data_IF_913853373058
#
_entry.id   IF_913853373058
#
_cell.length_a   1.000
_cell.length_b   1.000
_cell.length_c   1.000
_cell.angle_alpha   90.00
_cell.angle_beta   90.00
_cell.angle_gamma   90.00
#
_symmetry.space_group_name_H-M   'P 1'
#
loop_
_entity.id
_entity.type
_entity.pdbx_description
1 polymer ?
#
# COMPACT_ATOMS: atom_id res chain seq x y z
N UNK A 1 12.07 -29.58 70.94
CA UNK A 1 11.02 -29.66 70.33
C UNK A 1 10.22 -28.08 70.16
N UNK A 2 10.47 -28.07 68.78
CA UNK A 2 9.84 -26.45 67.67
C UNK A 2 9.56 -25.27 68.68
N UNK A 3 9.98 -24.56 67.62
CA UNK A 3 9.80 -23.09 67.98
C UNK A 3 9.25 -22.84 67.04
N UNK A 4 7.96 -21.78 66.82
CA UNK A 4 7.19 -21.66 65.72
C UNK A 4 8.17 -20.27 65.41
N UNK A 5 7.75 -20.13 63.53
CA UNK A 5 8.52 -18.78 63.27
C UNK A 5 7.47 -18.78 62.06
N UNK A 6 6.20 -17.82 62.12
CA UNK A 6 5.06 -16.95 61.09
C UNK A 6 6.63 -16.33 60.29
N UNK A 7 7.07 -16.41 59.30
CA UNK A 7 6.92 -15.12 58.11
C UNK A 7 6.04 -14.89 56.95
N UNK A 8 5.23 -13.75 57.29
CA UNK A 8 4.33 -13.34 56.20
C UNK A 8 5.24 -12.95 55.13
N UNK A 9 4.89 -13.57 53.39
CA UNK A 9 5.41 -12.90 52.32
C UNK A 9 4.64 -11.58 51.94
N UNK A 10 5.10 -10.59 51.90
CA UNK A 10 4.02 -9.42 51.47
C UNK A 10 4.83 -9.93 49.77
N UNK A 11 3.78 -9.96 48.96
CA UNK A 11 4.12 -10.09 46.88
C UNK A 11 3.91 -8.61 47.09
N UNK A 12 5.10 -8.52 46.44
CA UNK A 12 4.96 -6.79 45.80
C UNK A 12 4.54 -7.01 44.34
N UNK A 13 3.38 -6.46 43.92
CA UNK A 13 3.84 -6.19 42.23
C UNK A 13 3.80 -5.46 41.98
N UNK A 14 5.07 -5.53 40.91
CA UNK A 14 5.65 -4.50 39.84
C UNK A 14 4.40 -4.15 39.06
N UNK A 15 3.81 -3.32 38.97
CA UNK A 15 3.34 -2.90 37.63
C UNK A 15 4.00 -1.87 36.73
N UNK A 16 4.43 -3.14 35.91
CA UNK A 16 5.31 -2.26 34.45
C UNK A 16 4.39 -2.00 33.83
N UNK A 17 4.34 -0.59 33.74
CA UNK A 17 3.44 0.46 33.07
C UNK A 17 4.44 0.06 31.96
N UNK A 18 4.04 -0.96 30.67
CA UNK A 18 4.90 -0.64 29.42
C UNK A 18 4.54 0.49 28.28
N UNK A 19 5.32 1.69 28.48
CA UNK A 19 4.97 2.92 27.18
C UNK A 19 5.07 2.20 25.92
N UNK A 20 3.94 1.94 25.60
CA UNK A 20 4.13 1.38 24.39
C UNK A 20 4.52 2.56 23.29
N UNK A 21 5.58 2.01 22.29
CA UNK A 21 6.49 2.66 21.55
C UNK A 21 5.38 3.50 21.04
N UNK A 22 5.50 4.93 20.82
CA UNK A 22 4.70 5.37 19.76
C UNK A 22 5.04 4.57 18.07
N UNK A 23 4.17 4.33 17.45
CA UNK A 23 4.05 3.45 16.08
C UNK A 23 4.49 4.62 15.38
N UNK A 24 5.56 4.31 14.19
CA UNK A 24 5.64 5.44 13.07
C UNK A 24 4.77 5.08 12.07
N UNK A 25 4.29 5.91 11.90
CA UNK A 25 3.32 5.66 10.13
C UNK A 25 3.95 7.46 9.32
N UNK A 26 3.77 6.17 8.48
CA UNK A 26 4.48 7.19 6.95
C UNK A 26 3.29 7.21 5.74
N UNK A 27 2.81 8.48 5.82
CA UNK A 27 1.99 8.65 4.11
C UNK A 27 2.97 9.40 3.27
N UNK A 28 2.49 8.73 2.16
CA UNK A 28 3.16 9.01 0.76
C UNK A 28 2.25 9.76 -0.39
N UNK A 29 2.43 10.78 -0.65
CA UNK A 29 1.67 11.31 -1.64
C UNK A 29 1.92 10.88 -3.66
N UNK A 30 0.84 10.08 -3.99
CA UNK A 30 0.93 9.89 -5.36
C UNK A 30 -0.44 10.35 -5.56
N UNK A 31 -0.71 11.25 -5.06
CA UNK A 31 -2.22 12.11 -5.89
C UNK A 31 -1.74 12.14 -7.46
N UNK A 32 -2.75 12.44 -8.70
CA UNK A 32 -2.05 13.17 -9.77
C UNK A 32 -2.86 14.73 -10.29
N UNK A 33 -3.60 14.90 -8.67
CA UNK A 33 -4.18 16.25 -9.15
C UNK A 33 -3.45 17.36 -9.87
N UNK A 34 -3.82 18.05 -10.82
CA UNK A 34 -3.19 19.07 -11.63
C UNK A 34 -2.94 20.23 -10.50
N UNK A 35 -2.09 20.55 -10.79
CA UNK A 35 -1.42 21.89 -10.05
C UNK A 35 -1.00 21.72 -8.73
N UNK A 36 -1.01 20.44 -7.99
CA UNK A 36 -0.58 20.21 -6.72
C UNK A 36 0.56 20.23 -6.47
N UNK A 37 1.18 21.06 -5.84
CA UNK A 37 2.33 21.38 -5.15
C UNK A 37 2.96 20.37 -4.07
N UNK A 38 4.42 20.45 -3.81
CA UNK A 38 4.91 19.71 -2.91
C UNK A 38 4.24 19.20 -1.51
N UNK A 39 4.17 18.59 -0.72
CA UNK A 39 3.12 18.27 0.40
C UNK A 39 3.90 17.53 1.58
N UNK A 40 5.12 17.77 1.27
CA UNK A 40 6.47 17.46 2.46
C UNK A 40 5.84 18.23 3.51
N UNK A 41 5.70 20.00 3.29
CA UNK A 41 5.71 20.55 4.36
C UNK A 41 4.18 20.15 5.19
N UNK A 42 3.47 19.18 4.59
CA UNK A 42 1.88 18.93 4.91
C UNK A 42 2.28 17.26 5.71
N UNK A 43 3.71 17.14 6.23
CA UNK A 43 4.26 15.66 6.29
C UNK A 43 3.73 14.49 5.69
N UNK A 44 3.87 14.51 4.17
CA UNK A 44 3.06 14.01 2.89
C UNK A 44 4.84 13.59 2.52
N UNK A 45 5.13 12.43 2.79
CA UNK A 45 6.50 12.00 1.97
C UNK A 45 6.58 11.67 0.58
N UNK A 46 7.20 11.85 -0.26
CA UNK A 46 7.89 11.13 -1.44
C UNK A 46 7.64 10.14 -1.97
N UNK A 47 7.00 9.68 -2.68
CA UNK A 47 7.58 7.79 -3.08
C UNK A 47 7.84 7.77 -4.76
N UNK A 48 8.56 7.09 -4.71
CA UNK A 48 8.51 7.19 -6.75
C UNK A 48 8.57 6.00 -7.17
N UNK A 49 7.05 6.05 -7.77
CA UNK A 49 6.04 5.30 -8.36
C UNK A 49 6.51 5.14 -10.08
N UNK A 50 6.91 3.96 -10.44
CA UNK A 50 7.05 3.73 -11.57
C UNK A 50 5.78 2.96 -12.20
N UNK A 51 5.32 2.90 -13.29
CA UNK A 51 4.57 2.80 -13.69
C UNK A 51 4.55 1.23 -14.82
N UNK A 52 4.07 0.60 -15.05
CA UNK A 52 4.23 -0.33 -16.13
C UNK A 52 4.90 -0.27 -17.25
N UNK A 53 4.18 0.84 -17.71
CA UNK A 53 5.04 1.27 -19.75
C UNK A 53 6.14 1.69 -19.16
N UNK A 54 6.23 1.79 -17.93
CA UNK A 54 8.35 2.14 -18.06
C UNK A 54 9.32 1.07 -17.69
N UNK A 55 8.50 0.24 -16.66
CA UNK A 55 9.25 -0.55 -17.07
C UNK A 55 9.31 -2.03 -17.62
N UNK A 56 8.46 -2.28 -18.27
CA UNK A 56 8.37 -3.47 -19.57
C UNK A 56 8.73 -3.03 -20.76
N UNK A 57 9.08 -3.86 -21.79
CA UNK A 57 8.95 -4.08 -22.88
C UNK A 57 7.78 -4.84 -23.92
N UNK A 58 7.53 -4.48 -25.33
CA UNK A 58 7.51 -5.84 -25.62
C UNK A 58 8.29 -7.13 -25.71
N UNK A 59 7.97 -8.52 -25.37
CA UNK A 59 8.99 -9.19 -25.43
C UNK A 59 9.16 -9.78 -27.11
N UNK A 60 10.75 -9.22 -27.46
CA UNK A 60 11.11 -10.05 -28.59
C UNK A 60 10.82 -10.92 -29.71
N UNK A 61 10.69 -11.81 -28.84
CA UNK A 61 10.67 -13.26 -29.20
C UNK A 61 9.36 -13.58 -29.23
N UNK A 62 8.21 -12.21 -28.76
CA UNK A 62 6.74 -13.09 -29.48
C UNK A 62 5.84 -14.32 -28.01
N UNK A 63 6.97 -14.49 -27.21
CA UNK A 63 6.20 -15.85 -26.22
C UNK A 63 5.52 -15.48 -25.08
N UNK A 64 6.19 -13.67 -24.74
CA UNK A 64 5.18 -13.31 -23.13
C UNK A 64 4.07 -12.25 -23.92
N UNK A 65 2.84 -12.70 -23.64
CA UNK A 65 2.05 -11.45 -24.14
C UNK A 65 2.56 -10.05 -22.85
N UNK A 66 2.65 -10.29 -21.89
CA UNK A 66 2.49 -9.99 -20.56
C UNK A 66 3.95 -8.21 -20.79
N UNK A 67 4.94 -8.71 -22.15
CA UNK A 67 6.07 -8.63 -22.25
C UNK A 67 7.22 -8.64 -21.12
N UNK A 68 8.18 -7.72 -21.18
CA UNK A 68 9.37 -8.57 -20.76
C UNK A 68 10.19 -6.89 -19.95
N UNK A 69 10.94 -7.65 -19.08
CA UNK A 69 11.67 -6.38 -18.05
C UNK A 69 12.61 -5.75 -19.16
N UNK A 70 12.80 -4.60 -19.29
CA UNK A 70 13.37 -3.42 -20.10
C UNK A 70 14.34 -3.30 -18.81
N UNK A 71 15.36 -3.86 -19.03
CA UNK A 71 16.80 -3.91 -18.04
C UNK A 71 17.53 -2.41 -18.12
N UNK A 72 17.08 -2.06 -19.10
CA UNK A 72 18.18 -0.36 -19.17
C UNK A 72 17.09 0.48 -18.78
N UNK A 73 15.81 0.66 -19.26
CA UNK A 73 15.32 1.89 -18.77
C UNK A 73 14.93 1.66 -17.22
N UNK A 74 14.95 0.61 -16.77
CA UNK A 74 14.79 0.03 -15.25
C UNK A 74 15.73 0.40 -14.98
N UNK A 75 17.20 0.51 -15.09
CA UNK A 75 18.70 0.93 -14.59
C UNK A 75 18.50 2.18 -14.78
N UNK A 76 18.13 3.12 -15.65
CA UNK A 76 17.92 4.49 -15.58
C UNK A 76 17.21 5.11 -15.05
N UNK A 77 16.10 4.35 -14.48
CA UNK A 77 14.96 5.02 -13.28
C UNK A 77 15.63 4.47 -12.03
N UNK A 78 16.52 3.51 -11.74
CA UNK A 78 16.90 3.12 -10.16
C UNK A 78 18.00 4.48 -9.88
N UNK A 79 18.77 4.53 -11.20
CA UNK A 79 19.88 6.01 -11.21
C UNK A 79 19.08 7.19 -10.61
N UNK A 80 18.43 7.65 -11.18
CA UNK A 80 17.30 8.77 -11.03
C UNK A 80 16.68 8.18 -9.60
N UNK A 81 16.06 7.65 -9.56
CA UNK A 81 15.72 7.33 -7.69
C UNK A 81 17.09 7.73 -6.80
N UNK A 82 17.73 7.27 -6.87
CA UNK A 82 18.95 7.83 -5.74
C UNK A 82 19.52 8.86 -6.48
N UNK A 83 19.90 9.54 -7.16
CA UNK A 83 20.23 11.27 -7.70
C UNK A 83 19.12 11.83 -7.00
N UNK A 84 17.90 11.60 -6.82
CA UNK A 84 17.05 12.60 -6.45
C UNK A 84 16.40 12.13 -5.24
N UNK A 85 17.18 11.02 -4.26
CA UNK A 85 17.07 11.00 -2.99
C UNK A 85 15.99 10.18 -2.83
N UNK A 86 15.13 9.63 -3.31
CA UNK A 86 14.22 8.62 -2.68
C UNK A 86 14.68 7.39 -2.32
N UNK A 87 14.04 6.53 -1.31
CA UNK A 87 14.19 5.59 -0.35
C UNK A 87 13.30 4.63 -0.87
N UNK A 88 11.96 5.02 -1.02
CA UNK A 88 10.92 4.45 -1.40
C UNK A 88 10.13 4.33 -2.72
N UNK A 89 10.67 3.33 -2.73
CA UNK A 89 9.99 2.74 -4.33
C UNK A 89 8.89 2.19 -4.92
N UNK A 90 7.79 2.44 -5.27
CA UNK A 90 7.02 1.81 -5.82
C UNK A 90 6.78 1.26 -7.04
N UNK A 91 6.31 0.14 -7.50
CA UNK A 91 6.50 0.05 -8.94
C UNK A 91 5.16 -0.64 -8.95
N UNK A 92 4.74 -0.34 -9.90
CA UNK A 92 2.93 -0.85 -10.55
C UNK A 92 2.92 -1.60 -11.93
N UNK A 93 3.30 -3.20 -12.13
CA UNK A 93 2.77 -3.74 -12.63
C UNK A 93 2.01 -4.39 -12.58
N UNK A 94 0.82 -4.63 -13.16
CA UNK A 94 -0.34 -5.42 -12.58
C UNK A 94 -0.32 -6.58 -13.53
N UNK A 95 -0.55 -5.98 -15.13
CA UNK A 95 -1.02 -6.93 -16.50
C UNK A 95 -0.30 -8.64 -16.10
N UNK A 96 0.69 -8.88 -15.69
CA UNK A 96 1.31 -9.94 -15.19
C UNK A 96 0.43 -10.61 -14.04
N UNK A 97 -0.24 -10.16 -13.17
CA UNK A 97 -0.96 -10.82 -12.68
C UNK A 97 -2.31 -11.51 -13.04
N UNK A 98 -2.32 -10.91 -14.29
CA UNK A 98 -3.94 -11.31 -14.72
C UNK A 98 -3.81 -12.67 -16.06
N UNK A 99 -5.38 -12.68 -16.47
CA UNK A 99 -4.54 -13.73 -17.81
C UNK A 99 -5.07 -13.09 -18.81
N UNK A 100 -3.65 -12.43 -19.62
CA UNK A 100 -3.56 -11.93 -21.17
C UNK A 100 -3.45 -12.95 -22.08
N UNK A 101 -4.18 -12.78 -22.79
CA UNK A 101 -4.18 -13.56 -24.23
C UNK A 101 -4.17 -15.15 -23.91
N UNK A 102 -5.06 -15.78 -22.79
CA UNK A 102 -4.58 -17.33 -22.28
C UNK A 102 -3.41 -17.34 -21.57
N UNK A 103 -2.61 -16.82 -21.47
CA UNK A 103 -1.34 -16.64 -20.62
C UNK A 103 -1.35 -16.47 -19.21
N UNK A 104 -0.83 -17.52 -18.51
CA UNK A 104 -0.53 -16.57 -17.18
C UNK A 104 0.36 -16.69 -16.98
N UNK A 105 1.58 -16.26 -16.19
CA UNK A 105 3.05 -15.99 -15.68
C UNK A 105 3.08 -16.91 -14.56
N UNK A 106 4.12 -18.40 -14.60
CA UNK A 106 4.29 -18.77 -13.60
C UNK A 106 4.34 -18.48 -11.85
N UNK A 107 4.11 -18.95 -10.83
CA UNK A 107 4.89 -17.95 -9.39
C UNK A 107 6.63 -17.78 -9.60
N UNK A 108 7.13 -18.84 -10.33
CA UNK A 108 8.65 -18.70 -10.56
C UNK A 108 9.29 -17.97 -11.84
N UNK A 109 8.47 -17.24 -12.68
CA UNK A 109 8.90 -16.31 -13.54
C UNK A 109 8.87 -15.33 -12.61
N UNK A 110 7.16 -14.84 -12.01
CA UNK A 110 7.29 -13.57 -11.11
C UNK A 110 8.37 -13.45 -10.36
N UNK A 111 8.86 -14.12 -9.63
CA UNK A 111 9.66 -13.98 -8.56
C UNK A 111 11.11 -13.96 -9.16
N UNK A 112 11.15 -14.38 -10.46
CA UNK A 112 12.46 -13.70 -10.78
C UNK A 112 12.42 -12.66 -11.75
N UNK A 113 11.51 -12.21 -11.85
CA UNK A 113 11.19 -11.08 -12.62
C UNK A 113 11.38 -10.02 -11.75
N UNK A 114 10.32 -10.14 -10.95
CA UNK A 114 10.55 -8.85 -9.47
C UNK A 114 12.12 -9.18 -9.10
N UNK A 115 12.47 -10.14 -8.73
CA UNK A 115 14.19 -10.61 -8.20
C UNK A 115 14.76 -9.82 -8.68
N UNK A 116 14.90 -9.06 -10.09
CA UNK A 116 15.93 -9.14 -11.12
C UNK A 116 15.64 -7.49 -10.95
N UNK A 117 14.32 -6.85 -11.28
CA UNK A 117 13.95 -5.15 -11.26
C UNK A 117 14.45 -5.29 -9.76
N UNK A 118 13.95 -5.34 -8.47
CA UNK A 118 14.70 -4.97 -7.22
C UNK A 118 16.14 -5.19 -7.20
N UNK A 119 17.03 -6.28 -7.99
CA UNK A 119 18.29 -6.20 -7.31
C UNK A 119 18.58 -4.87 -8.25
N UNK A 120 18.47 -4.54 -9.54
CA UNK A 120 18.94 -3.51 -10.32
C UNK A 120 18.54 -1.82 -9.21
N UNK A 121 17.45 -1.93 -9.00
CA UNK A 121 17.16 -0.71 -7.93
C UNK A 121 18.04 -0.67 -6.90
N UNK A 122 18.96 -1.45 -6.13
CA UNK A 122 19.36 -1.43 -4.72
C UNK A 122 20.79 -1.49 -5.67
N UNK A 123 21.44 -2.15 -6.38
CA UNK A 123 22.62 -1.90 -7.16
C UNK A 123 22.82 -0.62 -7.22
N UNK A 124 22.42 0.37 -8.11
CA UNK A 124 22.31 1.85 -8.30
C UNK A 124 21.65 2.60 -7.29
N UNK A 125 20.64 2.09 -6.22
CA UNK A 125 20.40 2.66 -5.37
C UNK A 125 20.49 1.99 -4.38
N UNK A 126 21.69 2.02 -3.64
CA UNK A 126 21.97 1.19 -2.17
C UNK A 126 20.62 1.31 -0.76
N UNK A 127 19.96 2.35 -1.37
CA UNK A 127 18.97 2.70 0.03
C UNK A 127 17.45 2.48 -0.75
N UNK A 128 17.61 1.53 -1.69
CA UNK A 128 15.86 1.40 -2.71
C UNK A 128 15.28 0.67 -1.40
N UNK A 129 13.94 1.05 -1.01
CA UNK A 129 12.95 0.03 -0.14
C UNK A 129 11.59 0.14 -1.48
N UNK A 130 12.05 -1.50 -1.66
CA UNK A 130 10.92 -1.12 -3.02
C UNK A 130 10.18 -2.23 -2.64
N UNK A 131 8.82 -2.30 -2.91
CA UNK A 131 7.63 -3.06 -3.54
C UNK A 131 7.13 -3.15 -4.83
N UNK A 132 5.78 -4.00 -5.17
CA UNK A 132 4.80 -3.77 -6.31
C UNK A 132 3.46 -3.35 -5.58
N UNK A 133 2.79 -2.62 -6.01
CA UNK A 133 1.36 -2.55 -6.13
C UNK A 133 1.04 -3.78 -5.93
N UNK A 134 -0.07 -3.82 -5.27
CA UNK A 134 -1.00 -4.86 -5.13
C UNK A 134 -0.38 -6.64 -4.48
N UNK A 135 0.91 -5.75 -3.71
CA UNK A 135 1.91 -6.98 -3.20
C UNK A 135 1.86 -7.00 -1.76
N UNK A 136 1.46 -8.13 -1.08
CA UNK A 136 1.06 -9.53 -0.91
C UNK A 136 -0.30 -10.34 -1.98
N UNK A 137 -1.22 -9.38 -1.83
CA UNK A 137 -2.39 -9.80 -1.86
C UNK A 137 -3.33 -9.03 -2.85
N UNK A 138 -4.50 -9.49 -3.15
CA UNK A 138 -5.75 -8.73 -4.42
C UNK A 138 -6.45 -7.43 -3.48
N UNK A 139 -6.82 -6.88 -3.66
CA UNK A 139 -7.72 -5.93 -2.92
C UNK A 139 -9.08 -6.59 -2.40
N UNK A 140 -9.55 -7.33 -1.16
CA UNK A 140 -10.48 -8.26 -0.70
C UNK A 140 -12.06 -7.57 -0.68
N UNK A 141 -11.98 -5.79 -0.80
CA UNK A 141 -12.75 -5.05 -0.89
C UNK A 141 -13.51 -5.04 -1.94
N UNK A 142 -12.62 -5.19 -3.05
CA UNK A 142 -13.50 -5.46 -4.38
C UNK A 142 -13.86 -6.63 -4.64
N UNK A 143 -13.16 -7.49 -4.74
CA UNK A 143 -13.67 -8.61 -4.77
C UNK A 143 -14.57 -9.01 -4.07
N UNK A 144 -15.30 -8.46 -2.47
CA UNK A 144 -16.67 -9.00 -2.01
C UNK A 144 -17.74 -7.85 -3.11
N UNK A 145 -17.02 -6.21 -3.00
CA UNK A 145 -18.02 -5.95 -4.20
C UNK A 145 -18.51 -6.49 -5.16
N UNK A 146 -18.06 -7.08 -5.86
CA UNK A 146 -18.63 -8.06 -7.26
C UNK A 146 -19.10 -9.44 -6.94
N UNK A 147 -19.31 -9.40 -5.54
CA UNK A 147 -20.04 -10.94 -4.69
C UNK A 147 -20.97 -10.94 -4.05
N UNK A 148 -22.08 -9.80 -4.37
CA UNK A 148 -22.94 -9.22 -3.22
C UNK A 148 -23.94 -10.73 -2.22
N UNK A 149 -23.89 -11.49 -3.13
CA UNK A 149 -24.90 -12.40 -2.45
C UNK A 149 -24.26 -13.87 -2.14
N UNK A 150 -22.47 -13.74 -2.21
CA UNK A 150 -21.91 -14.92 -1.93
C UNK A 150 -21.54 -14.33 -0.49
N UNK A 151 -21.23 -15.56 0.05
CA UNK A 151 -20.78 -16.21 2.01
C UNK A 151 -20.06 -15.12 2.08
N UNK A 152 -19.35 -14.64 3.29
CA UNK A 152 -18.12 -13.94 3.33
C UNK A 152 -16.75 -15.24 2.95
N UNK A 153 -16.83 -16.40 3.67
CA UNK A 153 -16.23 -17.70 3.51
C UNK A 153 -15.81 -17.66 2.10
N UNK A 154 -16.77 -17.86 0.98
CA UNK A 154 -16.71 -18.20 -0.30
C UNK A 154 -15.87 -17.12 -0.88
N UNK A 155 -16.13 -15.69 -0.88
CA UNK A 155 -15.30 -14.35 -0.79
C UNK A 155 -13.96 -14.58 -0.40
N UNK A 156 -13.79 -14.69 1.10
CA UNK A 156 -12.22 -15.17 1.21
C UNK A 156 -11.40 -16.12 0.74
N UNK A 157 -12.24 -17.22 0.64
CA UNK A 157 -11.33 -18.20 -0.29
C UNK A 157 -11.33 -17.95 -1.63
N UNK A 158 -12.17 -17.08 -2.36
CA UNK A 158 -11.75 -16.60 -4.09
C UNK A 158 -10.46 -15.42 -3.61
N UNK A 159 -10.46 -14.71 -2.92
CA UNK A 159 -9.58 -13.72 -2.24
C UNK A 159 -8.46 -14.32 -2.03
N UNK A 160 -7.97 -15.96 -1.65
CA UNK A 160 -6.87 -16.39 -1.15
C UNK A 160 -6.31 -17.16 -2.42
N UNK A 161 -7.36 -17.29 -3.43
CA UNK A 161 -7.08 -17.82 -4.48
C UNK A 161 -6.47 -17.37 -5.39
N UNK A 162 -6.83 -15.84 -5.75
CA UNK A 162 -6.04 -14.71 -6.27
C UNK A 162 -5.28 -14.22 -6.06
N UNK A 163 -5.12 -13.98 -4.40
CA UNK A 163 -3.56 -13.72 -3.60
C UNK A 163 -2.39 -14.81 -3.67
N UNK A 164 -2.62 -15.90 -4.40
CA UNK A 164 -1.53 -17.01 -3.70
C UNK A 164 -0.40 -16.69 -4.59
N UNK A 165 -0.52 -15.91 -6.06
CA UNK A 165 0.71 -15.87 -7.12
C UNK A 165 1.35 -14.55 -6.85
N UNK A 166 0.14 -13.61 -6.23
CA UNK A 166 0.66 -12.20 -5.86
C UNK A 166 1.97 -12.51 -4.63
N UNK A 167 1.66 -13.41 -3.40
CA UNK A 167 1.85 -13.87 -2.17
C UNK A 167 3.52 -14.52 -2.63
N UNK A 168 3.64 -15.32 -3.72
CA UNK A 168 5.10 -15.72 -4.38
C UNK A 168 6.15 -14.75 -4.87
N UNK A 169 5.99 -13.93 -5.38
CA UNK A 169 6.47 -12.57 -5.69
C UNK A 169 7.18 -11.54 -4.67
N UNK A 170 6.33 -11.69 -3.55
CA UNK A 170 6.47 -10.89 -2.52
C UNK A 170 8.20 -11.08 -2.02
N UNK A 171 8.85 -12.30 -2.10
CA UNK A 171 10.05 -12.56 -1.34
C UNK A 171 10.55 -11.76 -1.56
N UNK A 172 10.49 -10.66 -2.98
CA UNK A 172 11.97 -9.96 -3.55
C UNK A 172 11.48 -8.26 -2.66
N UNK A 173 10.40 -8.28 -2.54
CA UNK A 173 9.95 -7.03 -1.67
C UNK A 173 11.03 -6.70 -0.42
N UNK A 174 11.47 -5.86 -0.21
CA UNK A 174 11.72 -5.22 0.63
C UNK A 174 10.55 -4.35 2.11
N UNK A 175 9.14 -4.17 1.79
CA UNK A 175 8.14 -3.66 1.94
C UNK A 175 6.44 -4.51 1.73
N UNK A 176 5.46 -4.16 2.09
CA UNK A 176 4.13 -4.57 1.40
C UNK A 176 3.24 -3.52 1.15
N UNK A 177 3.52 -3.85 -0.35
CA UNK A 177 1.84 -2.61 -0.70
C UNK A 177 0.97 -3.12 -1.29
N UNK A 178 -0.06 -3.73 0.06
CA UNK A 178 -1.32 -4.32 -0.64
C UNK A 178 -2.41 -2.87 -1.07
N UNK A 179 -3.41 -3.00 -1.62
CA UNK A 179 -4.29 -2.30 -1.90
C UNK A 179 -5.53 -2.13 -1.23
N UNK A 180 -6.04 -1.00 -0.59
CA UNK A 180 -7.05 -1.36 0.09
C UNK A 180 -8.22 0.20 -0.27
N UNK A 181 -8.22 0.09 -1.30
CA UNK A 181 -9.54 0.48 -2.24
C UNK A 181 -11.14 0.53 -1.63
N UNK A 182 -11.78 0.80 -1.26
CA UNK A 182 -12.82 0.78 -1.03
C UNK A 182 -13.96 0.99 -2.18
N UNK A 183 -15.12 0.35 -2.30
CA UNK A 183 -15.80 0.08 -3.85
C UNK A 183 -16.83 0.81 -3.71
N UNK A 184 -17.17 0.73 -2.57
CA UNK A 184 -19.08 1.39 -2.16
C UNK A 184 -18.75 1.44 -0.47
N UNK A 185 -19.84 3.01 -0.17
CA UNK A 185 -19.91 3.26 1.27
C UNK A 185 -20.17 2.20 2.43
N UNK A 186 -19.75 0.61 2.17
CA UNK A 186 -19.55 0.27 3.59
C UNK A 186 -18.59 0.26 3.95
N UNK A 187 -17.99 0.97 4.86
CA UNK A 187 -17.14 1.10 5.98
C UNK A 187 -17.11 0.23 6.55
N UNK A 188 -18.02 -0.27 7.35
CA UNK A 188 -18.37 -1.61 8.37
C UNK A 188 -17.39 -2.95 7.14
N UNK A 189 -17.56 -2.96 6.59
CA UNK A 189 -17.38 -4.41 5.53
C UNK A 189 -15.66 -3.69 5.25
N UNK A 190 -15.91 -2.87 4.70
CA UNK A 190 -14.16 -2.39 4.29
C UNK A 190 -13.13 -2.57 5.54
N UNK A 191 -13.43 -1.90 6.59
CA UNK A 191 -12.85 -1.98 8.30
C UNK A 191 -12.45 -3.85 8.62
N UNK A 192 -13.32 -4.98 8.42
CA UNK A 192 -13.56 -6.07 8.13
C UNK A 192 -12.71 -6.82 7.35
N UNK A 193 -12.34 -6.07 6.14
CA UNK A 193 -11.67 -6.88 5.20
C UNK A 193 -10.19 -6.15 5.41
N UNK A 194 -9.67 -4.80 5.27
CA UNK A 194 -8.29 -4.31 6.03
C UNK A 194 -7.98 -5.23 7.21
N UNK A 195 -8.79 -5.71 8.63
CA UNK A 195 -8.90 -6.48 9.74
C UNK A 195 -8.07 -7.74 9.40
N UNK A 196 -8.89 -8.36 8.43
CA UNK A 196 -8.51 -9.40 7.92
C UNK A 196 -7.35 -9.63 7.09
N UNK A 197 -7.29 -9.01 6.00
CA UNK A 197 -6.16 -8.78 4.99
C UNK A 197 -4.73 -8.46 6.10
N UNK A 198 -4.55 -7.08 6.92
CA UNK A 198 -3.91 -7.18 7.34
C UNK A 198 -3.03 -8.28 8.54
N UNK A 199 -4.12 -8.81 8.91
CA UNK A 199 -3.55 -10.28 9.83
C UNK A 199 -3.11 -11.32 9.06
N UNK A 200 -3.60 -11.68 7.79
CA UNK A 200 -2.94 -13.06 6.96
C UNK A 200 -1.71 -12.19 6.83
N UNK A 201 -1.59 -11.14 6.27
CA UNK A 201 0.01 -11.10 6.23
C UNK A 201 0.36 -10.82 6.91
N UNK A 202 0.79 -10.17 8.15
CA UNK A 202 1.36 -10.85 9.26
C UNK A 202 1.44 -11.81 9.85
N UNK A 203 0.67 -12.57 9.09
CA UNK A 203 0.84 -14.26 9.94
C UNK A 203 2.11 -14.79 9.00
N UNK A 204 1.77 -13.95 7.55
CA UNK A 204 2.92 -14.99 6.96
C UNK A 204 4.35 -14.49 6.71
N UNK A 205 4.09 -12.66 6.38
CA UNK A 205 5.13 -12.12 6.49
C UNK A 205 5.23 -10.85 7.96
N UNK A 206 5.88 -11.25 9.13
CA UNK A 206 5.55 -10.70 10.36
C UNK A 206 6.92 -9.32 10.40
N UNK A 207 7.90 -9.69 9.43
CA UNK A 207 9.14 -8.93 9.67
C UNK A 207 8.84 -7.21 8.61
N UNK A 208 8.10 -7.50 7.85
CA UNK A 208 7.63 -6.56 6.41
C UNK A 208 7.07 -5.38 6.82
N UNK A 209 6.84 -4.29 6.39
CA UNK A 209 5.97 -3.06 7.04
C UNK A 209 5.09 -3.83 5.62
N UNK A 210 3.80 -2.83 6.08
CA UNK A 210 2.64 -2.73 5.25
C UNK A 210 2.37 -0.95 4.85
N UNK A 211 2.22 -0.99 4.30
CA UNK A 211 2.54 0.28 3.28
C UNK A 211 1.01 0.27 2.68
N UNK A 212 -0.71 0.54 2.79
CA UNK A 212 -1.08 0.41 1.76
C UNK A 212 -2.08 1.29 0.99
N UNK A 213 -1.91 0.83 -0.21
CA UNK A 213 -2.61 1.98 -0.94
C UNK A 213 -4.07 2.39 -0.89
N UNK A 214 -4.64 3.52 -0.99
CA UNK A 214 -5.47 4.06 -0.49
C UNK A 214 -5.55 5.00 -1.61
N UNK A 215 -6.92 5.48 -2.02
CA UNK A 215 -7.50 6.11 -3.45
C UNK A 215 -8.66 7.21 -2.53
N UNK A 216 -8.54 8.34 -2.02
CA UNK A 216 -9.50 9.48 -2.50
C UNK A 216 -11.31 9.17 -3.10
N UNK A 217 -11.38 8.70 -3.66
CA UNK A 217 -12.27 8.12 -4.65
C UNK A 217 -12.76 6.77 -4.87
N UNK A 218 -13.80 6.39 -4.98
CA UNK A 218 -14.65 5.10 -4.82
C UNK A 218 -13.83 4.13 -5.99
N UNK A 219 -13.69 2.53 -5.98
CA UNK A 219 -12.79 2.24 -6.66
C UNK A 219 -13.84 2.23 -8.04
N UNK A 220 -12.81 2.63 -8.99
CA UNK A 220 -13.52 2.12 -10.61
C UNK A 220 -13.83 1.57 -11.30
N UNK A 221 -14.82 0.50 -10.47
CA UNK A 221 -16.00 -0.34 -10.89
C UNK A 221 -17.08 0.25 -11.88
N UNK A 222 -16.94 -0.33 -13.24
CA UNK A 222 -17.64 0.68 -14.36
C UNK A 222 -19.05 0.54 -14.15
N UNK A 223 -19.62 -0.12 -13.52
CA UNK A 223 -21.10 -0.65 -13.10
C UNK A 223 -21.54 0.05 -11.63
N UNK A 224 -20.24 0.47 -11.04
CA UNK A 224 -20.95 0.79 -9.47
C UNK A 224 -21.75 2.38 -9.86
N UNK A 225 -22.72 2.16 -9.12
CA UNK A 225 -23.37 4.05 -8.94
C UNK A 225 -22.59 4.88 -8.12
N UNK A 226 -20.93 4.13 -7.64
CA UNK A 226 -20.16 5.15 -7.02
C UNK A 226 -18.74 5.30 -7.96
N UNK A 227 -18.81 4.58 -8.52
CA UNK A 227 -17.52 4.92 -10.07
C UNK A 227 -16.63 6.06 -9.46
N UNK A 228 -15.62 6.15 -9.21
CA UNK A 228 -14.99 7.19 -9.36
C UNK A 228 -15.00 8.49 -8.14
N UNK A 229 -16.79 8.25 -7.80
CA UNK A 229 -16.84 9.59 -6.88
C UNK A 229 -16.06 9.50 -5.36
N UNK A 230 -15.58 11.08 -5.25
CA UNK A 230 -14.87 11.72 -3.98
C UNK A 230 -15.46 10.63 -3.03
N UNK A 231 -14.67 10.34 -2.25
CA UNK A 231 -15.04 9.67 -0.38
C UNK A 231 -15.43 11.28 -0.38
N UNK A 232 -16.37 11.22 0.60
CA UNK A 232 -17.13 12.21 1.96
C UNK A 232 -15.83 12.41 2.88
N UNK A 233 -15.56 13.20 3.46
CA UNK A 233 -14.82 13.67 4.51
C UNK A 233 -14.93 13.07 5.38
N UNK A 234 -16.34 12.70 6.46
CA UNK A 234 -16.01 11.97 7.52
C UNK A 234 -15.51 10.34 6.93
N UNK A 235 -16.28 9.40 6.35
CA UNK A 235 -15.41 8.21 5.41
C UNK A 235 -14.39 8.23 5.15
N UNK A 236 -13.53 9.16 4.74
CA UNK A 236 -12.43 8.89 4.47
C UNK A 236 -11.37 9.46 5.83
N UNK A 237 -11.46 10.06 6.49
CA UNK A 237 -11.00 10.36 7.63
C UNK A 237 -10.56 9.21 8.70
N UNK A 238 -12.62 8.51 8.12
CA UNK A 238 -12.53 6.80 9.25
C UNK A 238 -11.38 6.17 8.44
N UNK A 239 -10.97 6.25 7.42
CA UNK A 239 -9.89 5.46 6.19
C UNK A 239 -8.48 5.36 6.99
N UNK A 240 -8.30 6.86 6.82
CA UNK A 240 -7.15 6.94 7.65
C UNK A 240 -6.68 6.88 9.00
N UNK A 241 -8.02 6.70 10.09
CA UNK A 241 -8.02 6.34 11.67
C UNK A 241 -7.58 4.69 11.42
N UNK A 242 -8.66 3.68 10.41
CA UNK A 242 -8.04 2.11 10.16
C UNK A 242 -6.89 2.03 9.57
N UNK A 243 -6.47 2.45 8.70
CA UNK A 243 -5.16 2.00 8.61
C UNK A 243 -4.07 2.35 9.30
N UNK A 244 -4.30 3.56 10.26
CA UNK A 244 -2.93 4.21 11.08
C UNK A 244 -3.05 2.80 12.40
N UNK A 245 -4.29 2.56 12.56
CA UNK A 245 -4.63 1.19 13.41
C UNK A 245 -4.14 0.10 12.86
N UNK A 246 -3.85 -0.52 11.73
CA UNK A 246 -3.36 -1.86 11.16
C UNK A 246 -2.04 -1.52 10.51
N UNK A 247 -2.36 -0.79 9.80
CA UNK A 247 -0.94 -0.58 8.41
C UNK A 247 0.46 -0.01 9.15
N UNK A 248 1.46 0.00 8.22
CA UNK A 248 2.50 0.70 9.09
C UNK A 248 2.74 2.40 7.96
N UNK A 249 2.20 2.40 7.35
CA UNK A 249 2.00 3.17 6.73
C UNK A 249 0.82 3.37 5.67
N UNK A 250 0.40 3.93 4.64
CA UNK A 250 -0.20 4.29 3.38
C UNK A 250 0.32 5.11 2.31
N UNK A 251 0.42 4.93 0.67
CA UNK A 251 -0.02 5.50 -0.20
C UNK A 251 -1.01 6.38 -0.57
N UNK A 252 -1.13 7.62 -0.18
CA UNK A 252 -2.25 8.18 -1.05
C UNK A 252 -2.26 8.52 -2.36
N UNK A 253 -2.90 7.58 -3.66
CA UNK A 253 -2.87 7.63 -4.84
C UNK A 253 -4.03 8.81 -5.29
N UNK A 254 -3.98 8.94 -6.49
CA UNK A 254 -5.42 9.18 -7.14
C UNK A 254 -5.21 9.46 -8.56
N UNK A 255 -5.84 9.04 -9.24
CA UNK A 255 -5.81 9.51 -11.01
C UNK A 255 -6.23 10.86 -11.38
N UNK A 256 -5.75 11.72 -12.15
CA UNK A 256 -6.30 12.82 -12.24
C UNK A 256 -7.15 13.28 -12.80
N UNK A 257 -8.02 12.15 -12.95
CA UNK A 257 -9.62 12.51 -13.41
C UNK A 257 -10.65 11.90 -12.83
N UNK A 258 -11.77 12.49 -12.51
CA UNK A 258 -12.96 12.04 -11.73
C UNK A 258 -14.28 11.14 -12.60
N UNK A 259 -15.23 11.02 -11.80
CA UNK A 259 -16.42 10.21 -12.43
C UNK A 259 -16.90 10.34 -13.99
N UNK A 260 -16.63 11.90 -14.00
CA UNK A 260 -17.17 12.39 -14.76
C UNK A 260 -16.20 12.11 -16.11
N UNK A 261 -14.63 11.85 -15.82
CA UNK A 261 -13.33 12.10 -16.94
C UNK A 261 -12.67 13.30 -17.08
N UNK A 262 -13.21 14.18 -16.09
CA UNK A 262 -12.57 15.31 -16.09
C UNK A 262 -11.17 15.46 -15.55
N UNK A 263 -10.54 16.17 -15.73
CA UNK A 263 -9.20 16.77 -15.37
C UNK A 263 -9.92 17.25 -13.61
N UNK A 264 -9.35 16.51 -12.53
CA UNK A 264 -9.03 17.41 -11.38
C UNK A 264 -7.87 18.17 -11.08
N UNK A 265 -8.47 19.75 -10.75
CA UNK A 265 -6.86 20.44 -10.08
C UNK A 265 -7.59 20.35 -8.49
N UNK A 266 -5.44 20.50 -7.87
CA UNK A 266 -5.20 20.84 -6.78
C UNK A 266 -6.53 21.52 -6.00
N UNK A 267 -7.07 22.75 -6.98
CA UNK A 267 -7.98 23.90 -6.29
C UNK A 267 -9.57 23.13 -6.28
N UNK A 268 -9.71 21.63 -6.38
CA UNK A 268 -11.39 21.02 -6.62
C UNK A 268 -11.57 21.12 -4.90
N UNK A 269 -12.59 21.88 -4.82
CA UNK A 269 -13.32 21.57 -3.33
C UNK A 269 -13.36 20.40 -2.61
N UNK A 270 -13.95 19.26 -3.44
CA UNK A 270 -13.84 18.13 -2.90
C UNK A 270 -11.39 17.36 -2.51
N UNK A 271 -11.07 17.85 -3.48
CA UNK A 271 -10.02 17.60 -3.30
C UNK A 271 -9.31 18.70 -1.88
N UNK A 272 -9.80 19.71 -1.73
CA UNK A 272 -9.57 20.71 -0.87
C UNK A 272 -10.13 20.12 0.74
N UNK A 273 -11.20 19.33 1.11
CA UNK A 273 -12.19 18.80 1.74
C UNK A 273 -11.09 17.74 2.25
N UNK A 274 -11.19 16.56 1.31
CA UNK A 274 -10.36 15.96 1.55
C UNK A 274 -8.99 15.78 2.46
N UNK A 275 -8.17 16.73 2.17
CA UNK A 275 -6.79 17.12 2.83
C UNK A 275 -7.08 17.87 3.70
N UNK A 276 -7.66 18.84 4.29
CA UNK A 276 -8.35 19.35 5.37
C UNK A 276 -8.90 17.74 6.49
N UNK A 277 -9.02 17.04 5.86
CA UNK A 277 -9.25 15.77 6.79
C UNK A 277 -8.07 14.91 7.26
N UNK A 278 -7.51 14.65 6.08
CA UNK A 278 -5.81 14.40 6.29
C UNK A 278 -5.29 15.34 6.73
N UNK A 279 -4.86 16.57 7.03
CA UNK A 279 -3.88 17.32 7.47
C UNK A 279 -4.64 17.53 9.44
N UNK A 280 -5.98 17.18 9.47
CA UNK A 280 -6.45 17.02 10.47
C UNK A 280 -6.31 15.90 11.52
N UNK A 281 -5.96 14.73 10.28
CA UNK A 281 -5.57 13.71 11.00
C UNK A 281 -4.26 13.48 11.07
N UNK A 282 -3.05 13.99 10.39
CA UNK A 282 -1.82 13.95 10.66
C UNK A 282 -1.35 14.78 12.00
N UNK A 283 -1.99 15.99 12.42
CA UNK A 283 -2.36 17.03 13.25
C UNK A 283 -2.33 16.26 14.35
N UNK A 284 -3.64 15.60 14.66
CA UNK A 284 -4.44 14.53 15.91
C UNK A 284 -3.21 13.98 15.98
N UNK A 285 -2.49 13.11 15.45
CA UNK A 285 -1.68 11.97 15.48
C UNK A 285 -0.17 12.73 15.91
N UNK A 286 0.16 14.02 15.78
CA UNK A 286 1.54 14.54 16.34
C UNK A 286 2.50 13.60 15.59
N UNK A 287 3.33 12.87 16.71
CA UNK A 287 4.57 12.73 16.88
C UNK A 287 4.53 11.07 15.82
N UNK A 288 3.26 10.48 16.29
CA UNK A 288 3.48 9.16 15.46
C UNK A 288 3.40 9.15 14.11
N UNK A 289 3.01 10.66 12.84
CA UNK A 289 3.37 10.72 11.78
C UNK A 289 4.62 10.95 11.68
N UNK A 290 5.83 10.30 10.55
CA UNK A 290 6.90 10.70 10.11
C UNK A 290 7.23 10.84 8.99
N UNK A 291 8.08 11.45 8.51
CA UNK A 291 8.45 11.88 7.19
C UNK A 291 9.76 11.79 6.57
N UNK A 292 9.83 10.98 5.53
CA UNK A 292 10.75 10.35 4.91
C UNK A 292 11.34 11.35 3.71
N UNK A 293 12.23 11.94 4.35
CA UNK A 293 12.98 13.34 3.45
C UNK A 293 13.63 12.76 2.29
N UNK A 294 13.51 13.15 1.10
CA UNK A 294 14.99 12.66 0.15
C UNK A 294 16.03 12.83 0.72
N UNK A 295 17.04 11.75 0.17
CA UNK A 295 18.45 12.07 0.70
C UNK A 295 19.43 12.00 -0.68
N UNK A 296 19.58 13.21 -1.31
CA UNK A 296 21.05 13.06 -2.22
C UNK A 296 21.69 12.53 -1.85
N UNK A 297 22.73 11.91 -2.90
CA UNK A 297 23.85 11.50 -2.68
C UNK A 297 24.96 12.34 -2.39
N UNK A 298 26.22 12.38 -2.09
CA UNK A 298 27.10 13.07 -1.86
C UNK A 298 27.84 13.39 -3.23
#
# INVERSE_FOLDING_TARGET
MQKSLLRGLLAALTLTSGMVAAKDFIIYDRMDYVGKPDLTKDKLSKVFLVYESELVKPDPAGKRNHGVLDLQRIRELARQSHKEGYRTISTDIESWFSNKGGQLLTPDQLASDFGQMYKIFKQENPRAFSCNYGLPTENLSVIRFFRPTESYEAVLNKWREFSKRRQQATASCDYLNPIFYIADPDLKGWERDVQTTVKEIRQRFPNKQIIGYLWPQYYSAAQSPHFKKFIDAKTWRTMLEISHKYMDGVIIWSDKRDDKNQIVKWSDPRVQTMMKETRDFITSRGNEIKVEGLVKPK
#
